data_IF_496160972863
#
_entry.id   IF_496160972863
#
_cell.length_a   1.000
_cell.length_b   1.000
_cell.length_c   1.000
_cell.angle_alpha   90.00
_cell.angle_beta   90.00
_cell.angle_gamma   90.00
#
_symmetry.space_group_name_H-M   'P 1'
#
loop_
_entity.id
_entity.type
_entity.pdbx_description
1 polymer ?
#
# COMPACT_ATOMS: atom_id res chain seq x y z
N UNK A 1 -33.98 9.76 -16.42
CA UNK A 1 -33.42 10.39 -15.57
C UNK A 1 -32.08 9.65 -14.67
N UNK A 2 -31.05 10.15 -14.80
CA UNK A 2 -29.57 9.78 -13.70
C UNK A 2 -29.85 10.25 -12.46
N UNK A 3 -29.80 8.85 -11.79
CA UNK A 3 -29.80 8.87 -10.72
C UNK A 3 -28.69 9.27 -10.47
N UNK A 4 -28.33 10.56 -9.63
CA UNK A 4 -27.04 10.56 -8.60
C UNK A 4 -27.07 9.96 -7.67
N UNK A 5 -25.85 9.53 -8.24
CA UNK A 5 -25.16 8.38 -6.84
C UNK A 5 -24.58 9.42 -5.71
N UNK A 6 -25.43 9.46 -4.59
CA UNK A 6 -24.91 9.96 -3.40
C UNK A 6 -23.62 9.50 -3.04
N UNK A 7 -22.66 10.97 -2.99
CA UNK A 7 -21.80 11.03 -2.23
C UNK A 7 -21.68 10.26 -0.92
N UNK A 8 -20.87 9.15 -1.06
CA UNK A 8 -20.59 8.33 0.08
C UNK A 8 -20.09 9.16 1.45
N UNK A 9 -19.99 8.49 2.80
CA UNK A 9 -19.36 9.42 3.63
C UNK A 9 -17.90 9.59 3.42
N UNK A 10 -17.30 10.82 3.96
CA UNK A 10 -15.67 11.46 3.57
C UNK A 10 -15.03 10.80 4.50
N UNK A 11 -14.58 9.47 3.83
CA UNK A 11 -13.44 8.61 4.35
C UNK A 11 -13.85 7.06 4.72
N UNK A 12 -15.18 6.69 3.68
CA UNK A 12 -14.89 5.19 3.20
C UNK A 12 -14.96 5.20 1.87
N UNK A 13 -13.98 5.95 1.21
CA UNK A 13 -12.98 5.67 0.24
C UNK A 13 -13.66 5.44 -0.93
N UNK A 14 -12.90 5.52 -2.33
CA UNK A 14 -13.48 5.45 -3.69
C UNK A 14 -13.02 4.03 -4.43
N UNK A 15 -13.46 3.27 -4.72
CA UNK A 15 -13.45 1.85 -5.54
C UNK A 15 -13.87 2.46 -7.38
N UNK A 16 -12.44 2.07 -7.64
CA UNK A 16 -12.44 2.32 -9.41
C UNK A 16 -12.21 0.91 -9.86
N UNK A 17 -12.22 0.57 -11.11
CA UNK A 17 -11.52 -0.37 -11.80
C UNK A 17 -10.57 0.54 -12.73
N UNK A 18 -9.03 -0.11 -13.01
CA UNK A 18 -8.20 0.88 -13.82
C UNK A 18 -8.29 0.16 -15.16
N UNK A 19 -7.64 0.79 -16.04
CA UNK A 19 -7.46 0.64 -17.64
C UNK A 19 -6.68 -0.87 -17.65
N UNK A 20 -6.13 -1.28 -17.09
CA UNK A 20 -5.17 -2.40 -16.59
C UNK A 20 -6.34 -4.14 -16.35
N UNK A 21 -7.42 -3.11 -15.84
CA UNK A 21 -8.57 -4.31 -15.45
C UNK A 21 -8.19 -4.56 -13.64
N UNK A 22 -7.57 -4.18 -13.08
CA UNK A 22 -7.05 -3.90 -11.74
C UNK A 22 -8.13 -2.97 -10.93
N UNK A 23 -8.03 -3.44 -9.68
CA UNK A 23 -8.93 -2.68 -9.06
C UNK A 23 -8.36 -2.01 -7.85
N UNK A 24 -8.50 -0.44 -7.93
CA UNK A 24 -7.96 0.39 -6.70
C UNK A 24 -9.13 1.01 -5.56
N UNK A 25 -8.96 0.90 -4.87
CA UNK A 25 -9.46 1.82 -3.47
C UNK A 25 -8.68 2.79 -2.87
N UNK A 26 -9.44 4.05 -2.72
CA UNK A 26 -8.42 5.33 -2.00
C UNK A 26 -8.83 5.06 -0.54
N UNK A 27 -8.32 5.51 0.41
CA UNK A 27 -8.62 5.63 1.92
C UNK A 27 -8.29 7.12 2.22
N UNK A 28 -8.56 7.50 3.22
CA UNK A 28 -7.90 8.93 4.14
C UNK A 28 -7.54 8.62 5.37
N UNK A 29 -6.54 8.55 5.38
CA UNK A 29 -5.13 8.49 6.76
C UNK A 29 -5.96 9.40 7.81
N UNK A 30 -5.88 10.55 7.26
CA UNK A 30 -5.94 11.96 7.93
C UNK A 30 -5.40 12.92 7.19
N UNK A 31 -5.37 14.12 7.64
CA UNK A 31 -4.93 15.25 7.03
C UNK A 31 -3.28 15.81 7.83
N UNK A 32 -2.56 15.99 7.01
CA UNK A 32 -1.49 16.53 7.14
C UNK A 32 -0.93 17.68 8.00
N UNK A 33 -0.36 17.88 8.96
CA UNK A 33 -0.53 18.96 10.01
C UNK A 33 0.14 19.88 9.39
N UNK A 34 1.44 19.68 8.61
CA UNK A 34 2.31 20.64 7.97
C UNK A 34 1.71 21.70 6.83
N UNK A 35 1.08 20.63 6.15
CA UNK A 35 0.56 20.96 5.07
C UNK A 35 -0.91 21.13 4.27
N UNK A 36 -1.71 20.58 5.75
CA UNK A 36 -3.11 21.06 5.68
C UNK A 36 -3.94 19.99 4.40
N UNK A 37 -2.84 19.15 3.88
CA UNK A 37 -3.47 18.11 2.62
C UNK A 37 -3.86 16.77 3.10
N UNK A 38 -4.79 15.95 3.03
CA UNK A 38 -5.48 15.04 3.16
C UNK A 38 -4.35 14.53 2.41
N UNK A 39 -3.98 13.15 3.84
CA UNK A 39 -3.35 11.97 3.39
C UNK A 39 -3.95 10.76 2.67
N UNK A 40 -3.89 10.97 1.68
CA UNK A 40 -4.69 9.56 1.21
C UNK A 40 -3.91 8.72 0.25
N UNK A 41 -4.45 7.23 0.75
CA UNK A 41 -3.58 5.87 0.14
C UNK A 41 -4.35 5.24 -0.85
N UNK A 42 -3.84 4.25 -1.45
CA UNK A 42 -4.82 3.28 -2.41
C UNK A 42 -4.22 1.69 -2.14
N UNK A 43 -5.05 0.94 -2.01
CA UNK A 43 -5.00 -0.56 -2.11
C UNK A 43 -5.29 -0.95 -3.58
N UNK A 44 -4.24 -2.32 -3.82
CA UNK A 44 -5.00 -2.82 -4.85
C UNK A 44 -5.36 -3.91 -5.05
N UNK A 45 -6.32 -4.53 -5.91
CA UNK A 45 -6.63 -6.18 -5.88
C UNK A 45 -7.44 -6.43 -7.26
N UNK A 46 -6.92 -7.69 -7.51
CA UNK A 46 -7.69 -8.30 -8.99
C UNK A 46 -8.77 -8.37 -9.22
N UNK A 47 -9.85 -8.21 -7.94
CA UNK A 47 -10.76 -7.98 -7.38
C UNK A 47 -12.14 -7.09 -7.10
N UNK A 48 -13.37 -6.68 -7.42
CA UNK A 48 -13.72 -5.59 -6.69
C UNK A 48 -14.18 -5.71 -4.88
N UNK A 49 -14.55 -7.25 -4.91
CA UNK A 49 -14.89 -7.94 -3.41
C UNK A 49 -13.42 -7.50 -2.75
N UNK A 50 -12.43 -7.92 -3.56
CA UNK A 50 -10.76 -8.54 -2.87
C UNK A 50 -10.36 -6.85 -2.26
N UNK A 51 -10.81 -6.03 -3.21
CA UNK A 51 -10.46 -4.42 -2.75
C UNK A 51 -11.33 -3.78 -1.70
N UNK A 52 -12.92 -3.86 -1.73
CA UNK A 52 -13.84 -3.65 -0.78
C UNK A 52 -13.58 -4.31 0.86
N UNK A 53 -13.37 -5.80 0.66
CA UNK A 53 -12.82 -6.40 1.84
C UNK A 53 -11.51 -5.41 2.66
N UNK A 54 -10.47 -5.51 1.83
CA UNK A 54 -9.27 -4.77 2.32
C UNK A 54 -9.17 -3.30 2.43
N UNK A 55 -10.27 -2.41 1.98
CA UNK A 55 -10.75 -1.04 1.89
C UNK A 55 -11.49 -1.03 3.40
N UNK A 56 -12.20 -2.27 3.85
CA UNK A 56 -12.76 -2.02 4.90
C UNK A 56 -12.16 -3.01 6.38
N UNK A 57 -11.32 -3.35 6.32
CA UNK A 57 -10.50 -3.88 6.89
C UNK A 57 -9.48 -2.61 7.44
N UNK A 58 -9.02 -1.84 6.30
CA UNK A 58 -8.06 -0.98 6.92
C UNK A 58 -9.20 0.49 7.25
N UNK A 59 -10.20 0.65 6.95
CA UNK A 59 -11.09 1.60 7.98
C UNK A 59 -11.49 1.22 9.32
N UNK A 60 -11.75 -0.01 9.52
CA UNK A 60 -11.95 -0.64 11.31
C UNK A 60 -10.96 -0.45 11.72
N UNK A 61 -9.63 -0.98 10.89
CA UNK A 61 -8.30 -0.31 11.96
C UNK A 61 -7.87 0.97 12.07
N UNK A 62 -8.48 1.94 11.10
CA UNK A 62 -8.24 2.99 11.23
C UNK A 62 -9.21 3.91 12.73
N UNK A 63 -9.95 3.32 12.37
CA UNK A 63 -11.44 3.75 13.41
C UNK A 63 -10.76 3.73 14.79
N UNK A 64 -10.45 2.20 15.23
CA UNK A 64 -9.70 1.38 16.18
C UNK A 64 -8.35 2.73 16.70
N UNK A 65 -7.87 2.73 15.38
CA UNK A 65 -6.53 3.61 15.99
C UNK A 65 -5.10 2.51 16.23
N UNK A 66 -5.52 1.37 15.55
CA UNK A 66 -4.50 0.33 15.50
C UNK A 66 -3.98 0.25 14.06
N UNK A 67 -4.16 1.11 13.35
CA UNK A 67 -4.12 1.29 11.85
C UNK A 67 -2.38 1.45 11.92
N UNK A 68 -1.73 0.17 11.64
CA UNK A 68 0.12 0.39 10.96
C UNK A 68 -0.14 0.70 10.00
N UNK A 69 0.93 1.47 9.34
CA UNK A 69 0.93 1.29 8.04
C UNK A 69 2.31 0.25 8.35
N UNK A 70 1.73 -0.89 7.48
CA UNK A 70 3.18 -2.33 7.66
C UNK A 70 4.07 -1.41 6.48
N UNK A 71 5.11 -1.25 6.62
CA UNK A 71 6.34 -1.00 5.51
C UNK A 71 5.79 -1.55 4.41
N UNK A 72 6.29 -1.22 3.87
CA UNK A 72 6.01 -2.10 2.27
C UNK A 72 7.29 -2.17 1.99
N UNK A 73 8.03 -3.00 2.77
CA UNK A 73 9.35 -3.22 2.66
C UNK A 73 9.63 -3.69 0.86
N UNK A 74 10.13 -2.82 0.29
CA UNK A 74 10.25 -2.88 -1.04
C UNK A 74 11.03 -4.04 -1.16
N UNK A 75 10.73 -5.10 -2.43
CA UNK A 75 11.62 -6.54 -2.75
C UNK A 75 13.34 -5.87 -2.70
N UNK A 76 13.63 -5.54 -3.36
CA UNK A 76 14.45 -4.69 -3.43
C UNK A 76 15.53 -4.31 -1.73
N UNK A 77 14.53 -3.64 -0.72
CA UNK A 77 14.99 -3.45 0.19
C UNK A 77 15.42 -4.82 1.31
N UNK A 78 14.48 -5.86 1.07
CA UNK A 78 14.48 -7.07 1.48
C UNK A 78 15.58 -8.10 0.57
N UNK A 79 15.52 -8.41 -0.35
CA UNK A 79 16.50 -8.71 -1.20
C UNK A 79 18.08 -7.97 -0.61
N UNK A 80 18.69 -6.80 -0.28
CA UNK A 80 19.81 -6.02 0.23
C UNK A 80 19.88 -6.28 1.58
N UNK A 81 18.68 -6.83 2.56
CA UNK A 81 19.02 -7.04 4.15
C UNK A 81 19.69 -8.56 3.78
N UNK A 82 18.81 -9.32 2.81
CA UNK A 82 18.77 -10.77 2.91
C UNK A 82 20.85 -10.92 2.38
N UNK A 83 21.03 -10.29 1.43
CA UNK A 83 22.41 -10.21 1.45
C UNK A 83 23.08 -9.45 2.14
N UNK A 84 23.02 -8.77 3.16
CA UNK A 84 23.52 -8.37 3.68
C UNK A 84 24.06 -9.47 4.98
N UNK A 85 22.91 -9.87 5.48
CA UNK A 85 22.82 -11.32 6.65
C UNK A 85 23.66 -12.65 6.31
N UNK A 86 23.01 -12.69 4.73
CA UNK A 86 23.83 -14.15 4.50
C UNK A 86 24.90 -14.58 3.55
N UNK A 87 25.24 -13.21 3.02
CA UNK A 87 26.74 -12.97 1.98
C UNK A 87 27.44 -12.64 2.97
N UNK A 88 27.17 -12.34 4.37
CA UNK A 88 28.38 -11.08 5.25
C UNK A 88 29.49 -12.00 5.38
N UNK A 89 29.65 -13.34 5.42
CA UNK A 89 30.69 -14.50 5.71
C UNK A 89 31.29 -14.91 4.41
N UNK A 90 30.96 -14.76 3.27
CA UNK A 90 31.63 -14.85 2.05
C UNK A 90 32.45 -14.55 1.08
N UNK A 91 33.50 -15.39 0.86
CA UNK A 91 35.12 -14.61 -0.05
C UNK A 91 34.72 -13.63 -0.39
N UNK A 92 35.80 -12.56 -0.42
CA UNK A 92 36.15 -11.34 -0.98
C UNK A 92 35.38 -11.11 -2.19
N UNK A 93 35.73 -12.74 -3.39
CA UNK A 93 35.74 -12.61 -4.55
C UNK A 93 34.55 -13.24 -5.07
N UNK A 94 33.77 -13.49 -3.99
CA UNK A 94 32.18 -14.03 -4.68
C UNK A 94 31.67 -12.42 -4.36
N UNK A 95 31.54 -11.61 -3.56
CA UNK A 95 30.91 -10.73 -2.99
C UNK A 95 30.96 -9.60 -4.33
N UNK A 96 31.93 -9.61 -5.02
CA UNK A 96 31.92 -8.47 -6.24
C UNK A 96 30.99 -9.11 -7.54
N UNK A 97 30.98 -10.41 -7.57
CA UNK A 97 30.01 -10.79 -8.45
C UNK A 97 28.24 -9.95 -8.33
N UNK A 98 28.03 -10.39 -7.37
CA UNK A 98 26.78 -10.29 -6.84
C UNK A 98 26.24 -9.38 -6.55
N UNK A 99 26.88 -7.86 -6.35
CA UNK A 99 26.56 -6.63 -6.50
C UNK A 99 26.92 -5.96 -7.63
N UNK A 100 27.16 -6.66 -9.10
CA UNK A 100 27.03 -6.11 -10.08
C UNK A 100 25.86 -6.22 -10.68
N UNK A 101 25.34 -7.26 -10.50
CA UNK A 101 24.07 -7.50 -11.36
C UNK A 101 22.56 -7.16 -10.90
#
# INVERSE_FOLDING_TARGET
MATRKTKGAKGGGTIRQRPDGRWEARYTLGIDPGTGKQIQKSVYGKTQKDVRQKLTAITAEIDEGTYMDVPRLKTADWLNTWVEEYIGNVKPATRKIIKIM
#
